data_IF_870725229915
#
_entry.id   IF_870725229915
#
_cell.length_a   1.000
_cell.length_b   1.000
_cell.length_c   1.000
_cell.angle_alpha   90.00
_cell.angle_beta   90.00
_cell.angle_gamma   90.00
#
_symmetry.space_group_name_H-M   'P 1'
#
loop_
_entity.id
_entity.type
_entity.pdbx_description
1 polymer ?
#
# COMPACT_ATOMS: atom_id res chain seq x y z
N UNK A 1 -9.59 -6.31 8.46
CA UNK A 1 -9.95 -7.67 8.66
C UNK A 1 -9.49 -8.90 7.35
N UNK A 2 -9.66 -8.30 6.17
CA UNK A 2 -9.24 -9.59 5.17
C UNK A 2 -7.44 -9.94 5.53
N UNK A 3 -6.68 -9.18 6.11
CA UNK A 3 -5.52 -9.81 5.97
C UNK A 3 -5.05 -10.49 7.06
N UNK A 4 -6.34 -10.75 7.78
CA UNK A 4 -5.92 -11.88 8.93
C UNK A 4 -7.09 -12.85 8.54
N UNK A 5 -7.89 -12.98 8.06
CA UNK A 5 -8.47 -14.03 7.12
C UNK A 5 -7.35 -14.85 6.49
N UNK A 6 -7.00 -13.99 5.45
CA UNK A 6 -6.17 -14.55 4.50
C UNK A 6 -4.77 -15.28 4.95
N UNK A 7 -4.13 -14.98 6.13
CA UNK A 7 -3.17 -15.43 6.72
C UNK A 7 -3.57 -16.63 7.52
N UNK A 8 -4.98 -16.77 7.93
CA UNK A 8 -5.59 -18.34 8.72
C UNK A 8 -5.11 -19.51 7.37
N UNK A 9 -4.91 -19.21 5.94
CA UNK A 9 -5.19 -19.86 5.32
C UNK A 9 -3.75 -20.31 5.27
N UNK A 10 -2.25 -20.13 5.84
CA UNK A 10 -1.37 -20.53 5.61
C UNK A 10 -0.20 -19.93 4.89
N UNK A 11 -0.83 -19.07 4.02
CA UNK A 11 -0.33 -18.18 3.10
C UNK A 11 0.56 -16.90 3.16
N UNK A 12 1.39 -16.35 2.54
CA UNK A 12 1.94 -14.95 2.75
C UNK A 12 0.86 -13.85 2.19
N UNK A 13 0.34 -13.26 2.79
CA UNK A 13 -0.14 -11.57 2.33
C UNK A 13 0.13 -10.49 2.00
N UNK A 14 0.04 -9.72 0.64
CA UNK A 14 0.68 -9.15 0.16
C UNK A 14 -0.53 -8.03 0.39
N UNK A 15 -0.16 -6.50 0.88
CA UNK A 15 -1.19 -5.62 0.50
C UNK A 15 -0.81 -4.68 -0.35
N UNK A 16 -1.74 -4.21 -1.76
CA UNK A 16 -1.51 -3.65 -3.12
C UNK A 16 -1.82 -2.12 -2.13
N UNK A 17 -0.60 -1.58 -1.65
CA UNK A 17 -0.63 0.08 -1.42
C UNK A 17 -1.61 1.38 -2.47
N UNK A 18 -1.24 1.00 -3.75
CA UNK A 18 -1.56 1.64 -4.96
C UNK A 18 -2.79 2.04 -5.15
N UNK A 19 -3.94 0.18 -5.65
CA UNK A 19 -4.68 0.40 -5.73
C UNK A 19 -6.08 0.38 -4.62
N UNK A 20 -5.59 -0.19 -3.64
CA UNK A 20 -6.52 -0.08 -2.56
C UNK A 20 -6.82 1.36 -2.22
N UNK A 21 -6.34 2.46 -3.06
CA UNK A 21 -7.03 3.77 -2.56
C UNK A 21 -7.47 4.47 -4.32
N UNK A 22 -7.45 3.29 -4.75
CA UNK A 22 -7.67 4.07 -6.12
C UNK A 22 -9.66 3.93 -6.39
N UNK A 23 -9.90 5.41 -7.15
CA UNK A 23 -11.37 5.59 -6.76
C UNK A 23 -11.93 5.17 -8.53
N UNK A 24 -12.30 3.72 -8.77
CA UNK A 24 -12.98 3.47 -10.03
C UNK A 24 -14.45 4.00 -10.44
N UNK A 25 -13.49 4.81 -12.13
CA UNK A 25 -14.21 5.64 -12.63
C UNK A 25 -14.47 7.03 -12.64
N UNK A 26 -13.43 7.37 -11.41
CA UNK A 26 -13.66 9.08 -10.66
C UNK A 26 -13.25 10.20 -11.77
N UNK A 27 -12.45 9.80 -12.80
CA UNK A 27 -11.51 11.00 -13.72
C UNK A 27 -12.02 10.37 -15.31
N UNK A 28 -13.50 11.28 -15.33
CA UNK A 28 -13.51 11.08 -16.95
C UNK A 28 -13.21 10.53 -17.70
N UNK A 29 -13.57 8.96 -17.32
CA UNK A 29 -12.73 8.00 -18.02
C UNK A 29 -11.83 7.36 -17.98
N UNK A 30 -11.58 7.44 -16.87
CA UNK A 30 -10.24 6.97 -16.44
C UNK A 30 -10.65 6.46 -14.78
N UNK A 31 -9.98 5.87 -14.05
CA UNK A 31 -9.20 5.87 -12.90
C UNK A 31 -9.07 7.01 -12.45
N UNK A 32 -9.62 7.34 -11.01
CA UNK A 32 -8.88 8.71 -10.00
C UNK A 32 -8.33 7.63 -8.98
N UNK A 33 -7.80 8.49 -7.51
CA UNK A 33 -7.07 7.68 -6.63
C UNK A 33 -7.19 9.13 -5.67
N UNK A 34 -6.58 8.33 -4.53
CA UNK A 34 -6.70 9.33 -3.06
C UNK A 34 -5.08 9.03 -2.51
N UNK A 35 -4.15 9.58 -3.22
CA UNK A 35 -2.26 8.94 -2.83
C UNK A 35 -1.83 9.02 -1.39
N UNK A 36 -2.59 10.35 -0.96
CA UNK A 36 -2.50 10.85 0.40
C UNK A 36 -2.81 9.76 1.58
N UNK A 37 -3.32 8.72 1.31
CA UNK A 37 -4.16 7.82 2.03
C UNK A 37 -3.57 6.76 1.84
N UNK A 38 -1.96 6.57 1.20
CA UNK A 38 -1.28 5.22 0.77
C UNK A 38 -0.46 5.24 2.41
N UNK A 39 0.13 6.31 2.93
CA UNK A 39 0.91 5.52 4.14
C UNK A 39 0.47 5.24 4.92
N UNK A 40 -0.48 6.17 5.21
CA UNK A 40 -1.86 5.35 6.64
C UNK A 40 -2.45 4.16 6.69
N UNK A 41 -2.78 4.05 4.93
CA UNK A 41 -3.13 1.96 5.05
C UNK A 41 -2.05 1.20 4.95
N UNK A 42 -0.86 1.92 4.47
CA UNK A 42 0.11 0.75 4.40
C UNK A 42 0.45 0.76 5.99
N UNK A 43 0.84 1.86 7.06
CA UNK A 43 0.54 1.15 8.26
C UNK A 43 -0.46 0.37 9.02
N UNK A 44 -1.63 0.71 8.31
CA UNK A 44 -2.84 -0.09 9.35
C UNK A 44 -2.41 -1.53 8.69
N UNK A 45 -2.13 -2.11 7.21
CA UNK A 45 -1.78 -3.33 6.36
C UNK A 45 -0.68 -4.08 7.01
N UNK A 46 0.49 -2.93 7.50
CA UNK A 46 1.61 -3.96 8.14
C UNK A 46 1.03 -3.96 9.40
N UNK A 47 0.88 -3.38 10.35
CA UNK A 47 0.16 -3.74 11.91
C UNK A 47 -0.79 -4.67 11.79
N UNK A 48 -1.66 -4.81 11.04
CA UNK A 48 -2.43 -6.01 10.82
C UNK A 48 -1.93 -7.66 10.50
N UNK A 49 -0.49 -7.18 10.08
CA UNK A 49 -0.15 -8.23 9.56
C UNK A 49 0.56 -8.61 8.19
N UNK A 50 0.07 -8.03 7.39
CA UNK A 50 0.66 -8.09 6.05
C UNK A 50 2.20 -8.52 6.26
N UNK A 51 2.58 -9.56 5.27
CA UNK A 51 4.05 -10.33 5.15
C UNK A 51 4.85 -9.37 3.77
N UNK A 52 4.09 -8.62 3.08
CA UNK A 52 4.46 -8.04 2.06
C UNK A 52 3.63 -6.84 1.76
N UNK A 53 4.39 -5.72 0.93
CA UNK A 53 4.02 -4.77 0.51
C UNK A 53 3.87 -4.65 -1.08
N UNK A 54 2.92 -4.50 -2.35
CA UNK A 54 3.23 -4.27 -3.72
C UNK A 54 2.77 -2.93 -3.57
N UNK A 55 3.37 -2.04 -4.18
CA UNK A 55 3.30 -0.48 -4.52
C UNK A 55 3.73 0.17 -5.43
N UNK A 56 3.45 0.33 -6.95
CA UNK A 56 3.69 1.00 -7.82
C UNK A 56 4.30 2.64 -8.04
N UNK A 57 5.50 3.01 -8.50
CA UNK A 57 6.48 3.93 -8.20
C UNK A 57 6.36 4.75 -9.59
N UNK A 58 6.63 5.85 -9.39
CA UNK A 58 7.21 7.01 -10.98
C UNK A 58 7.62 7.62 -10.45
N UNK A 59 8.73 8.36 -11.36
CA UNK A 59 10.01 9.68 -11.13
C UNK A 59 8.58 10.82 -10.97
N UNK A 60 7.95 10.67 -11.45
CA UNK A 60 7.02 11.93 -11.43
C UNK A 60 5.66 11.50 -12.00
N UNK A 61 5.24 11.30 -10.89
CA UNK A 61 3.71 10.51 -10.59
C UNK A 61 2.77 11.12 -11.78
N UNK A 62 2.43 12.38 -12.02
CA UNK A 62 1.57 13.04 -12.55
C UNK A 62 1.77 12.87 -14.42
N UNK A 63 2.95 12.43 -14.63
CA UNK A 63 3.35 11.89 -16.21
C UNK A 63 3.37 10.67 -16.75
N UNK A 64 2.56 9.84 -15.50
CA UNK A 64 2.51 8.38 -15.34
C UNK A 64 1.67 7.98 -16.42
N UNK A 65 1.85 6.96 -17.51
CA UNK A 65 0.95 6.83 -18.47
C UNK A 65 -0.44 6.11 -18.19
N UNK A 66 -0.19 5.60 -16.71
CA UNK A 66 -1.39 4.85 -16.05
C UNK A 66 -1.27 4.90 -14.47
N UNK A 67 -2.78 4.96 -13.69
CA UNK A 67 -2.70 5.10 -12.50
C UNK A 67 -1.84 6.15 -11.91
N UNK A 68 -1.77 7.53 -12.61
CA UNK A 68 -0.82 9.02 -12.09
C UNK A 68 -1.75 9.23 -10.68
N UNK A 69 -3.09 8.79 -10.32
CA UNK A 69 -3.32 9.54 -9.02
C UNK A 69 -3.69 8.48 -7.78
N UNK A 70 -2.76 7.30 -8.11
CA UNK A 70 -2.05 6.74 -7.07
C UNK A 70 -0.69 6.02 -7.03
N UNK A 71 0.10 6.01 -8.19
CA UNK A 71 1.15 5.37 -8.22
C UNK A 71 2.33 6.29 -7.55
N UNK A 72 3.32 5.81 -6.55
CA UNK A 72 3.77 6.83 -5.18
C UNK A 72 5.17 7.42 -5.96
N UNK A 73 5.31 8.87 -5.54
CA UNK A 73 7.08 9.17 -5.92
C UNK A 73 8.12 8.27 -4.96
N UNK A 74 9.29 8.43 -6.71
CA UNK A 74 9.84 7.20 -6.56
C UNK A 74 11.00 7.50 -5.29
N UNK A 75 11.47 9.06 -5.07
CA UNK A 75 12.25 9.21 -4.27
C UNK A 75 11.75 9.25 -2.81
N UNK A 76 10.19 9.27 -2.53
CA UNK A 76 9.56 8.86 -1.43
C UNK A 76 9.29 7.74 -0.69
N UNK A 77 9.50 6.78 -1.82
CA UNK A 77 9.92 5.23 -1.60
C UNK A 77 10.73 5.17 0.34
N UNK A 78 12.02 5.20 0.29
CA UNK A 78 12.58 4.93 0.93
C UNK A 78 11.99 5.02 2.65
N UNK A 79 11.21 6.56 2.59
CA UNK A 79 10.42 6.86 3.87
C UNK A 79 9.54 6.03 4.14
N UNK A 80 8.53 5.44 3.09
CA UNK A 80 7.19 4.67 3.48
C UNK A 80 7.83 3.19 3.63
N UNK A 81 9.17 2.88 3.42
CA UNK A 81 9.35 1.61 4.06
C UNK A 81 10.00 1.22 5.37
N UNK A 82 10.66 2.47 5.26
CA UNK A 82 11.22 2.60 6.79
C UNK A 82 10.07 2.31 8.21
N UNK A 83 9.50 3.35 7.83
CA UNK A 83 8.54 3.55 8.64
C UNK A 83 7.70 2.11 8.34
N UNK A 84 7.32 1.26 7.68
CA UNK A 84 6.57 0.31 7.62
C UNK A 84 7.56 -0.55 7.91
N UNK A 85 8.61 -1.00 7.73
CA UNK A 85 9.43 -2.10 8.24
C UNK A 85 9.84 -1.88 9.90
N UNK A 86 9.26 -0.52 10.34
CA UNK A 86 9.24 -0.37 11.91
C UNK A 86 7.81 -0.73 12.80
N UNK A 87 6.89 -0.53 11.69
CA UNK A 87 5.51 -1.43 12.31
C UNK A 87 5.90 -2.72 12.11
N UNK A 88 6.03 -2.83 11.17
CA UNK A 88 6.01 -4.60 11.02
C UNK A 88 7.18 -5.68 11.90
N UNK A 89 7.74 -4.83 12.18
CA UNK A 89 8.73 -5.81 13.18
C UNK A 89 8.11 -5.62 14.62
N UNK A 90 7.98 -4.32 14.97
CA UNK A 90 7.12 -4.23 16.57
C UNK A 90 6.01 -4.78 16.14
N UNK A 91 4.65 -5.15 15.21
CA UNK A 91 3.35 -5.76 15.45
C UNK A 91 3.75 -7.66 15.39
N UNK A 92 5.02 -8.22 14.94
CA UNK A 92 5.35 -9.41 14.85
C UNK A 92 6.02 -9.84 16.30
N UNK A 93 5.72 -8.99 17.29
CA UNK A 93 5.84 -9.46 18.77
C UNK A 93 4.48 -9.93 19.06
N UNK A 94 3.47 -9.09 18.39
CA UNK A 94 2.12 -9.58 19.24
C UNK A 94 1.40 -10.81 18.02
N UNK A 95 1.96 -11.16 17.47
CA UNK A 95 1.47 -12.46 16.53
C UNK A 95 1.88 -13.76 16.65
N UNK A 96 0.88 -14.90 16.86
CA UNK A 96 0.81 -16.20 17.61
C UNK A 96 2.18 -16.95 16.77
#
# INVERSE_FOLDING_TARGET
RAVAVMRSLGYPVVYDATHSVQLPGAAQGASGGQREFIPTLVRAAVAAGADGLFMEVHPDPPKALSDKDTVWPLEEVPWVLEMALEIHRTARRWFP
#
